data_IF_427275446923
#
_entry.id   IF_427275446923
#
_cell.length_a   1.000
_cell.length_b   1.000
_cell.length_c   1.000
_cell.angle_alpha   90.00
_cell.angle_beta   90.00
_cell.angle_gamma   90.00
#
_symmetry.space_group_name_H-M   'P 1'
#
loop_
_entity.id
_entity.type
_entity.pdbx_description
1 polymer ?
#
# COMPACT_ATOMS: atom_id res chain seq x y z
N UNK A 1 16.20 -10.56 1.38
CA UNK A 1 15.88 -10.81 3.03
C UNK A 1 14.76 -12.10 2.97
N UNK A 2 14.84 -11.94 4.18
CA UNK A 2 13.78 -13.69 4.32
C UNK A 2 12.34 -13.07 4.96
N UNK A 3 11.58 -12.79 4.11
CA UNK A 3 10.30 -11.94 4.45
C UNK A 3 9.17 -12.04 3.83
N UNK A 4 8.13 -12.42 4.57
CA UNK A 4 7.16 -12.28 3.79
C UNK A 4 6.49 -11.00 3.98
N UNK A 5 5.56 -10.62 2.87
CA UNK A 5 4.96 -8.91 2.74
C UNK A 5 3.91 -9.06 2.52
N UNK A 6 3.14 -8.32 2.77
CA UNK A 6 1.46 -8.12 2.22
C UNK A 6 1.06 -6.79 1.52
N UNK A 7 0.50 -7.10 0.57
CA UNK A 7 0.37 -5.63 -0.25
C UNK A 7 -0.96 -6.39 -1.23
N UNK A 8 -1.37 -5.45 -1.39
CA UNK A 8 -2.62 -5.79 -2.84
C UNK A 8 -2.97 -7.07 -2.57
N UNK A 9 -3.87 -7.36 -1.57
CA UNK A 9 -4.38 -8.63 -0.98
C UNK A 9 -3.83 -9.58 -1.06
N UNK A 10 -2.47 -9.72 -1.00
CA UNK A 10 -1.43 -10.83 -1.05
C UNK A 10 -0.27 -10.84 -0.47
N UNK A 11 0.03 -12.50 -0.03
CA UNK A 11 1.19 -12.39 0.64
C UNK A 11 2.04 -12.88 -0.23
N UNK A 12 3.27 -11.89 -0.02
CA UNK A 12 4.52 -12.36 -1.22
C UNK A 12 5.71 -13.08 -0.33
N UNK A 13 6.41 -14.25 -0.47
CA UNK A 13 7.33 -14.42 0.37
C UNK A 13 8.82 -14.10 -0.23
N UNK A 14 9.76 -13.13 0.22
CA UNK A 14 10.75 -12.53 -0.55
C UNK A 14 12.16 -14.00 -0.27
N UNK A 15 11.57 -15.15 -0.01
CA UNK A 15 13.07 -16.15 0.69
C UNK A 15 12.32 -17.13 -0.43
N UNK A 16 11.25 -17.32 -1.62
CA UNK A 16 10.89 -17.50 -2.67
C UNK A 16 11.13 -17.00 -4.01
N UNK A 17 10.65 -15.85 -3.72
CA UNK A 17 10.25 -14.66 -5.18
C UNK A 17 11.34 -13.36 -5.00
N UNK A 18 11.91 -13.43 -6.03
CA UNK A 18 12.89 -12.32 -6.13
C UNK A 18 12.60 -10.97 -6.03
N UNK A 19 12.74 -9.96 -5.56
CA UNK A 19 12.10 -8.90 -6.10
C UNK A 19 11.48 -8.44 -6.79
N UNK A 20 12.43 -8.51 -8.46
CA UNK A 20 11.30 -8.02 -9.27
C UNK A 20 10.51 -9.02 -9.89
N UNK A 21 10.41 -10.68 -9.13
CA UNK A 21 9.06 -10.80 -9.40
C UNK A 21 8.00 -11.03 -8.88
N UNK A 22 8.48 -10.20 -7.64
CA UNK A 22 7.09 -9.64 -6.55
C UNK A 22 7.00 -8.60 -7.63
N UNK A 23 7.60 -7.66 -7.51
CA UNK A 23 7.73 -6.54 -8.90
C UNK A 23 6.84 -5.90 -9.54
N UNK A 24 6.64 -7.37 -10.12
CA UNK A 24 5.89 -7.58 -11.52
C UNK A 24 4.11 -8.32 -11.30
N UNK A 25 4.50 -8.64 -10.18
CA UNK A 25 3.25 -9.74 -9.77
C UNK A 25 2.23 -8.92 -9.26
N UNK A 26 2.99 -7.74 -8.32
CA UNK A 26 2.15 -6.59 -8.01
C UNK A 26 1.52 -5.63 -8.94
N UNK A 27 2.76 -5.36 -9.81
CA UNK A 27 1.95 -4.52 -10.89
C UNK A 27 0.98 -5.02 -11.97
N UNK A 28 1.33 -6.43 -12.39
CA UNK A 28 -0.06 -6.91 -12.94
C UNK A 28 -1.29 -6.94 -12.36
N UNK A 29 -1.68 -7.06 -10.59
CA UNK A 29 -2.42 -6.79 -10.27
C UNK A 29 -3.36 -5.54 -10.46
N UNK A 30 -2.46 -4.58 -10.01
CA UNK A 30 -2.74 -3.04 -10.32
C UNK A 30 -3.32 -2.99 -11.36
N UNK A 31 -2.33 -3.08 -12.66
CA UNK A 31 -3.05 -2.78 -13.94
C UNK A 31 -4.24 -3.56 -14.68
N UNK A 32 -4.89 -4.20 -14.03
CA UNK A 32 -6.20 -4.79 -13.92
C UNK A 32 -7.27 -3.73 -13.20
N UNK A 33 -6.55 -3.14 -12.18
CA UNK A 33 -7.42 -1.80 -11.23
C UNK A 33 -7.82 -0.88 -11.87
N UNK A 34 -6.53 -0.31 -12.14
CA UNK A 34 -6.06 0.89 -12.56
C UNK A 34 -5.69 1.13 -13.91
N UNK A 35 -5.85 0.11 -14.77
CA UNK A 35 -5.42 0.37 -16.49
C UNK A 35 -3.92 0.45 -16.64
N UNK A 36 -3.23 0.30 -17.69
CA UNK A 36 -2.13 -0.03 -17.58
C UNK A 36 -1.43 1.46 -17.06
N UNK A 37 -0.42 1.84 -16.70
CA UNK A 37 -0.26 2.84 -16.24
C UNK A 37 -0.85 3.92 -15.23
N UNK A 38 -1.75 3.39 -14.79
CA UNK A 38 -2.26 4.12 -13.59
C UNK A 38 -1.84 4.48 -12.23
N UNK A 39 -1.12 3.19 -12.12
CA UNK A 39 -0.63 3.12 -10.33
C UNK A 39 0.79 2.41 -11.20
N UNK A 40 2.32 2.63 -10.96
CA UNK A 40 3.25 1.71 -11.19
C UNK A 40 3.95 1.74 -9.60
N UNK A 41 3.95 0.45 -9.53
CA UNK A 41 4.86 0.03 -8.40
C UNK A 41 6.15 -0.43 -8.86
N UNK A 42 6.99 -0.04 -7.61
CA UNK A 42 8.26 -0.45 -7.56
C UNK A 42 8.64 -0.80 -5.96
N UNK A 43 9.75 -2.27 -5.63
CA UNK A 43 9.98 -2.56 -4.73
C UNK A 43 11.67 -2.51 -4.61
N UNK A 44 12.23 -2.34 -3.58
CA UNK A 44 13.55 -2.41 -3.08
C UNK A 44 13.95 -2.80 -1.74
N UNK A 45 14.81 -3.37 -1.90
CA UNK A 45 15.82 -4.06 -0.33
C UNK A 45 16.65 -3.07 -0.17
N UNK A 46 16.28 -1.93 0.59
CA UNK A 46 17.30 -0.89 1.09
C UNK A 46 18.44 -1.07 2.05
N UNK A 47 17.40 -2.75 2.69
CA UNK A 47 18.87 -2.78 3.26
C UNK A 47 18.38 -4.16 3.88
N UNK A 48 19.33 -5.11 4.74
CA UNK A 48 18.86 -6.46 5.19
C UNK A 48 17.38 -6.92 5.86
N UNK A 49 17.23 -5.89 6.61
CA UNK A 49 16.07 -5.52 7.22
C UNK A 49 14.65 -4.65 7.03
N UNK A 50 15.70 -4.01 5.68
CA UNK A 50 13.52 -2.73 5.39
C UNK A 50 14.30 -3.43 3.42
N UNK A 51 12.17 -2.94 3.52
CA UNK A 51 11.78 -3.03 2.29
C UNK A 51 11.49 -1.80 1.77
N UNK A 52 11.50 -1.20 1.09
CA UNK A 52 10.99 0.08 0.23
C UNK A 52 9.67 0.06 -0.48
N UNK A 53 8.43 0.01 -0.27
CA UNK A 53 7.72 -0.18 -1.44
C UNK A 53 7.06 1.54 -2.19
N UNK A 54 7.21 1.44 -3.20
CA UNK A 54 6.92 2.58 -3.80
C UNK A 54 5.66 2.83 -5.39
N UNK A 55 4.48 3.22 -4.73
CA UNK A 55 3.58 3.34 -5.25
C UNK A 55 3.57 4.44 -6.33
N UNK A 56 3.98 5.39 -7.11
CA UNK A 56 4.12 6.11 -7.78
C UNK A 56 2.63 6.11 -8.54
N UNK A 57 1.54 7.19 -8.71
CA UNK A 57 0.45 7.32 -8.60
C UNK A 57 0.11 8.53 -9.26
N UNK A 58 -0.82 8.94 -10.34
CA UNK A 58 -1.19 10.08 -11.15
C UNK A 58 -3.36 9.75 -10.64
N UNK A 59 -3.16 11.00 -10.21
CA UNK A 59 -4.58 11.22 -9.83
C UNK A 59 -5.42 11.98 -11.00
N UNK A 60 -6.46 11.89 -11.58
CA UNK A 60 -7.06 12.82 -12.56
C UNK A 60 -7.51 14.19 -11.19
N UNK A 61 -7.14 14.97 -12.42
CA UNK A 61 -8.04 16.57 -11.99
C UNK A 61 -9.38 16.34 -11.43
N UNK A 62 -9.37 16.54 -10.21
CA UNK A 62 -10.76 16.36 -9.36
C UNK A 62 -10.72 15.15 -8.72
N UNK A 63 -10.05 14.10 -8.71
CA UNK A 63 -9.82 12.63 -7.96
C UNK A 63 -9.52 13.13 -6.06
N UNK A 64 -8.19 14.08 -6.39
CA UNK A 64 -7.53 15.03 -5.39
C UNK A 64 -8.12 16.41 -5.19
N UNK A 65 -8.26 16.39 -4.19
CA UNK A 65 -8.01 18.27 -3.67
C UNK A 65 -6.75 18.91 -3.64
N UNK A 66 -6.20 19.08 -4.43
CA UNK A 66 -4.85 18.96 -4.58
C UNK A 66 -4.11 20.97 -3.55
N UNK A 67 -5.06 21.32 -3.80
CA UNK A 67 -5.16 22.45 -3.06
C UNK A 67 -5.18 22.52 -1.68
N UNK A 68 -5.86 20.92 -1.08
CA UNK A 68 -6.04 20.86 0.48
C UNK A 68 -5.33 19.42 0.79
N UNK A 69 -4.44 19.20 -0.15
CA UNK A 69 -3.50 17.77 0.01
C UNK A 69 -2.47 17.84 1.11
N UNK A 70 -3.09 17.06 2.42
CA UNK A 70 -2.25 16.70 3.78
C UNK A 70 -1.09 15.72 3.12
N UNK A 71 0.40 15.97 2.86
CA UNK A 71 1.01 15.21 3.51
C UNK A 71 1.17 13.86 4.39
N UNK A 72 0.70 14.74 5.76
CA UNK A 72 0.61 13.76 7.04
C UNK A 72 -0.52 12.76 6.82
N UNK A 73 -1.29 12.49 6.52
CA UNK A 73 -2.74 11.69 5.95
C UNK A 73 -2.51 10.71 5.04
N UNK A 74 -3.10 10.14 4.84
CA UNK A 74 -3.22 9.19 4.30
C UNK A 74 -4.29 8.49 3.39
N UNK A 75 -4.94 9.34 1.99
CA UNK A 75 -6.20 9.07 1.41
C UNK A 75 -6.34 7.30 1.46
N UNK A 76 -7.89 7.47 1.64
CA UNK A 76 -8.39 6.42 0.80
C UNK A 76 -7.81 5.38 0.03
N UNK A 77 -8.17 5.88 -1.45
CA UNK A 77 -7.05 5.41 -2.23
C UNK A 77 -5.69 5.25 -2.21
N UNK A 78 -4.62 5.70 -1.64
CA UNK A 78 -3.14 5.13 -0.68
C UNK A 78 -3.74 3.63 -0.30
N UNK A 79 -4.47 4.13 0.81
CA UNK A 79 -4.67 2.57 1.44
C UNK A 79 -5.28 1.59 0.46
N UNK A 80 -6.29 1.81 -0.11
CA UNK A 80 -6.32 1.31 -0.95
C UNK A 80 -5.22 0.03 -1.72
N UNK A 81 -4.44 1.34 -2.74
CA UNK A 81 -3.75 1.10 -3.50
C UNK A 81 -2.49 0.18 -2.72
N UNK A 82 -2.41 0.62 -1.52
CA UNK A 82 -1.05 -0.26 -0.73
C UNK A 82 -1.83 -2.00 -0.30
N UNK A 83 -3.31 -1.88 0.24
CA UNK A 83 -3.53 -3.12 0.73
C UNK A 83 -4.07 -3.85 -0.25
N UNK A 84 -4.99 -3.11 -1.21
CA UNK A 84 -5.74 -3.90 -2.12
C UNK A 84 -7.37 -3.78 -1.54
N UNK A 85 -7.17 -3.01 -0.86
CA UNK A 85 -8.70 -3.20 -0.08
C UNK A 85 -9.55 -2.51 -1.24
N UNK A 86 -10.93 -3.29 -1.61
CA UNK A 86 -12.00 -2.88 -2.10
C UNK A 86 -12.06 -3.22 -4.10
N UNK A 87 -10.80 -3.79 -3.77
CA UNK A 87 -10.61 -4.13 -5.22
C UNK A 87 -10.44 -5.90 -5.38
N UNK A 88 -11.46 -6.23 -6.33
CA UNK A 88 -11.32 -7.98 -6.98
C UNK A 88 -12.26 -8.17 -5.53
N UNK A 89 -12.91 -7.71 -4.79
CA UNK A 89 -13.89 -8.12 -3.58
C UNK A 89 -13.03 -8.18 -2.16
N UNK A 90 -11.89 -8.22 -2.31
CA UNK A 90 -11.16 -8.20 -1.01
C UNK A 90 -11.27 -7.08 -0.11
N UNK A 91 -11.31 -7.87 1.11
CA UNK A 91 -11.64 -6.61 1.94
C UNK A 91 -10.14 -7.26 3.30
N UNK A 92 -9.68 -5.76 3.65
CA UNK A 92 -8.48 -6.32 4.58
C UNK A 92 -9.29 -6.34 5.92
N UNK A 93 -8.27 -7.81 6.72
CA UNK A 93 -9.01 -8.25 7.96
C UNK A 93 -9.08 -6.73 9.17
N UNK A 94 -8.59 -6.21 9.23
CA UNK A 94 -8.31 -5.50 10.12
C UNK A 94 -8.71 -4.07 9.58
N UNK A 95 -9.58 -3.32 9.49
CA UNK A 95 -9.77 -2.48 8.56
C UNK A 95 -10.11 -0.82 9.33
N UNK A 96 -9.45 0.02 8.94
CA UNK A 96 -9.22 1.82 9.54
C UNK A 96 -10.57 2.34 9.64
N UNK A 97 -11.81 1.35 9.75
CA UNK A 97 -13.19 2.05 9.40
C UNK A 97 -13.72 2.94 8.33
N UNK A 98 -14.65 3.10 8.18
CA UNK A 98 -15.79 3.21 6.68
C UNK A 98 -16.46 4.41 7.03
N UNK A 99 -16.45 5.35 6.39
CA UNK A 99 -17.79 6.35 6.72
C UNK A 99 -18.38 6.64 5.68
N UNK A 100 -19.64 6.74 5.43
CA UNK A 100 -20.88 6.59 4.71
C UNK A 100 -20.41 7.32 2.97
N UNK A 101 -21.55 6.59 2.49
CA UNK A 101 -21.06 7.16 0.78
C UNK A 101 -20.91 7.99 0.29
N UNK A 102 -20.27 8.61 -0.23
CA UNK A 102 -19.91 9.97 -1.18
C UNK A 102 -18.83 11.23 -0.90
N UNK A 103 -17.71 10.97 0.05
CA UNK A 103 -16.70 12.14 0.51
C UNK A 103 -15.33 11.25 0.17
N UNK A 104 -14.78 12.24 -0.02
CA UNK A 104 -12.83 11.85 0.08
C UNK A 104 -12.15 11.42 0.93
N UNK A 105 -12.12 10.42 1.36
CA UNK A 105 -11.71 10.20 2.83
C UNK A 105 -10.26 9.89 2.81
N UNK A 106 -9.93 10.66 3.73
CA UNK A 106 -8.57 10.06 4.82
C UNK A 106 -8.20 10.11 5.87
N UNK A 107 -7.46 9.40 6.56
CA UNK A 107 -6.85 8.95 8.15
C UNK A 107 -5.62 9.87 8.37
N UNK A 108 -5.26 9.74 9.81
CA UNK A 108 -3.78 9.81 10.44
C UNK A 108 -2.96 8.48 9.86
N UNK A 109 -1.80 9.04 9.66
CA UNK A 109 -1.03 7.54 9.25
C UNK A 109 -0.51 6.39 10.16
N UNK A 110 -0.82 7.27 11.43
CA UNK A 110 -0.43 5.68 12.97
C UNK A 110 -1.63 4.99 12.83
N UNK A 111 -2.62 5.38 12.13
CA UNK A 111 -4.78 4.52 12.46
C UNK A 111 -3.95 3.51 10.82
N UNK A 112 -4.21 3.83 10.01
CA UNK A 112 -3.62 3.38 8.80
C UNK A 112 -2.85 1.86 9.35
N UNK A 113 -1.08 2.39 9.68
CA UNK A 113 -0.38 1.67 10.26
C UNK A 113 -0.73 0.74 11.37
N UNK A 114 -1.26 1.19 12.30
CA UNK A 114 -1.86 0.02 12.96
C UNK A 114 -2.94 -1.14 12.16
N UNK A 115 -3.84 -0.75 11.45
CA UNK A 115 -4.69 -1.80 10.99
C UNK A 115 -3.65 -2.33 9.54
N UNK A 116 -2.59 -1.83 8.69
CA UNK A 116 -1.83 -2.51 8.04
C UNK A 116 -1.28 -3.74 8.54
N UNK A 117 -0.44 -3.21 10.00
CA UNK A 117 0.25 -4.04 10.40
C UNK A 117 -0.13 -5.55 11.20
N UNK A 118 -1.37 -5.49 12.04
CA UNK A 118 -2.47 -6.46 12.27
C UNK A 118 -3.10 -7.35 11.00
N UNK A 119 -3.45 -6.29 10.01
CA UNK A 119 -3.80 -7.19 9.23
C UNK A 119 -2.38 -8.23 7.94
N UNK A 120 -1.36 -7.66 8.24
CA UNK A 120 -0.31 -8.25 7.28
C UNK A 120 0.08 -9.63 8.58
N UNK A 121 0.03 -9.51 9.77
CA UNK A 121 -0.38 -10.29 10.99
C UNK A 121 -1.36 -12.12 10.28
N UNK A 122 -2.35 -11.57 10.18
CA UNK A 122 -3.88 -11.97 10.05
C UNK A 122 -3.52 -13.04 8.99
N UNK A 123 -3.57 -12.10 7.55
CA UNK A 123 -3.06 -12.99 6.54
C UNK A 123 -1.78 -13.53 6.14
N UNK A 124 -0.90 -13.70 7.15
CA UNK A 124 0.30 -14.50 7.13
C UNK A 124 1.17 -14.17 6.49
N UNK A 125 1.83 -12.64 6.48
CA UNK A 125 2.93 -12.11 6.49
C UNK A 125 3.28 -11.60 7.83
N UNK A 126 4.64 -11.47 7.49
CA UNK A 126 5.94 -11.16 8.81
C UNK A 126 5.79 -9.90 9.19
N UNK A 127 5.50 -9.86 10.92
CA UNK A 127 5.23 -9.15 11.85
C UNK A 127 6.43 -7.87 11.28
N UNK A 128 5.75 -6.31 11.01
CA UNK A 128 6.86 -5.44 10.77
C UNK A 128 6.89 -4.65 11.94
N UNK A 129 8.13 -4.37 12.56
CA UNK A 129 8.52 -3.65 13.90
C UNK A 129 8.08 -2.62 13.40
N UNK A 130 8.42 -1.63 12.61
CA UNK A 130 7.63 -0.49 12.24
C UNK A 130 7.97 -0.20 10.62
N UNK A 131 6.69 0.37 10.39
CA UNK A 131 6.27 1.02 9.30
C UNK A 131 6.76 2.86 8.91
N UNK A 132 7.16 3.28 7.84
CA UNK A 132 6.97 5.01 7.90
C UNK A 132 6.26 4.80 6.47
N UNK A 133 5.77 6.02 6.19
CA UNK A 133 5.18 6.22 5.06
C UNK A 133 5.25 7.75 4.95
N UNK A 134 5.92 8.11 3.64
CA UNK A 134 6.07 9.44 2.99
C UNK A 134 4.91 9.52 1.82
N UNK A 135 3.64 10.53 2.36
CA UNK A 135 3.25 10.50 1.00
C UNK A 135 3.63 11.87 0.37
N UNK A 136 3.61 11.56 -0.82
CA UNK A 136 2.95 13.20 -1.86
C UNK A 136 2.24 13.09 -2.84
N UNK A 137 1.95 13.88 -3.55
CA UNK A 137 1.11 14.05 -4.42
C UNK A 137 0.79 12.54 -5.82
N UNK A 138 2.74 12.63 -6.10
CA UNK A 138 2.00 11.79 -7.64
C UNK A 138 2.96 9.98 -6.74
N UNK A 139 3.61 10.55 -5.49
CA UNK A 139 4.00 8.55 -5.03
C UNK A 139 3.48 8.62 -3.25
N UNK A 140 3.30 7.57 -2.83
CA UNK A 140 3.38 6.94 -1.72
C UNK A 140 4.53 5.78 -1.56
N UNK A 141 5.66 6.56 -0.70
CA UNK A 141 6.68 5.60 -0.25
C UNK A 141 6.29 4.62 1.21
N UNK A 142 5.99 3.40 1.03
CA UNK A 142 6.26 2.30 2.52
C UNK A 142 7.37 2.13 3.03
N UNK A 143 7.73 1.74 3.98
CA UNK A 143 9.05 1.31 4.46
C UNK A 143 8.51 0.62 5.64
N UNK A 144 8.93 -1.28 5.29
CA UNK A 144 8.56 -1.84 6.33
C UNK A 144 10.22 -2.81 6.73
N UNK A 145 10.18 -2.31 8.15
CA UNK A 145 11.14 -2.16 9.19
C UNK A 145 11.19 -3.86 10.06
N UNK A 146 11.64 -4.49 9.47
CA UNK A 146 11.51 -5.92 10.30
C UNK A 146 12.81 -5.97 11.57
#
# INVERSE_FOLDING_TARGET
>A
MKKKIFTMGKVYDLSTLGVNEIENAVQADLDKVFNAGGVKFKVREVSGKTLELTFLRKYREGEIDWLNYDPKLIYNIDANIITGHSFNGFRIPDYWGGVPFGYTFFMPKREFIGCYKNSAVLLGADQVKRVKITAQPEKIVMRLIF
#
